data_IF_863786958981
#
_entry.id   IF_863786958981
#
_cell.length_a   1.000
_cell.length_b   1.000
_cell.length_c   1.000
_cell.angle_alpha   90.00
_cell.angle_beta   90.00
_cell.angle_gamma   90.00
#
_symmetry.space_group_name_H-M   'P 1'
#
loop_
_entity.id
_entity.type
_entity.pdbx_description
1 polymer ?
#
# COMPACT_ATOMS: atom_id res chain seq x y z
N UNK A 1 4.30 31.16 -8.68
CA UNK A 1 3.98 31.03 -7.17
C UNK A 1 3.14 29.14 -7.17
N UNK A 2 4.39 28.19 -6.57
CA UNK A 2 3.58 27.09 -6.34
C UNK A 2 4.33 26.55 -4.73
N UNK A 3 3.89 27.39 -4.15
CA UNK A 3 4.19 26.53 -2.91
C UNK A 3 3.76 24.96 -2.79
N UNK A 4 4.42 24.24 -3.28
CA UNK A 4 4.13 22.80 -3.29
C UNK A 4 4.39 22.45 -1.60
N UNK A 5 3.43 22.50 -0.55
CA UNK A 5 3.24 21.64 -0.12
C UNK A 5 4.78 20.61 0.11
N UNK A 6 5.91 20.98 0.50
CA UNK A 6 6.99 20.00 0.63
C UNK A 6 6.40 18.81 2.05
N UNK A 7 5.60 17.86 1.48
CA UNK A 7 5.34 16.98 2.73
C UNK A 7 6.63 16.04 2.53
N UNK A 8 7.35 16.13 3.20
CA UNK A 8 8.94 15.46 3.52
C UNK A 8 8.27 14.04 3.79
N UNK A 9 8.32 13.11 2.72
CA UNK A 9 8.41 11.63 3.04
C UNK A 9 9.60 11.01 3.25
N UNK A 10 9.72 10.71 4.63
CA UNK A 10 10.79 10.20 5.49
C UNK A 10 11.36 8.63 4.89
N UNK A 11 10.04 7.94 4.31
CA UNK A 11 10.62 6.54 4.20
C UNK A 11 9.52 6.63 2.62
N UNK A 12 9.95 5.40 2.16
CA UNK A 12 9.92 5.46 0.57
C UNK A 12 9.65 3.41 0.34
N UNK A 13 8.85 3.01 0.10
CA UNK A 13 8.37 1.85 -0.08
C UNK A 13 8.20 1.12 -1.23
N UNK A 14 8.75 0.35 -2.04
CA UNK A 14 8.18 -0.67 -2.67
C UNK A 14 7.58 -1.61 -3.16
N UNK A 15 6.23 -1.57 -3.73
CA UNK A 15 5.61 -2.49 -3.87
C UNK A 15 4.93 -2.92 -5.02
N UNK A 16 5.29 -4.39 -5.82
CA UNK A 16 4.97 -4.68 -6.46
C UNK A 16 3.66 -5.18 -6.48
N UNK A 17 2.31 -5.55 -7.46
CA UNK A 17 1.25 -6.17 -7.71
C UNK A 17 0.11 -5.78 -6.39
N UNK A 18 -0.05 -4.76 -5.73
CA UNK A 18 -0.97 -4.60 -4.99
C UNK A 18 -2.25 -3.56 -5.62
N UNK A 19 -3.64 -3.98 -5.47
CA UNK A 19 -3.95 -2.64 -6.20
C UNK A 19 -4.31 -1.26 -4.86
N UNK A 20 -3.82 -0.18 -5.95
CA UNK A 20 -4.07 0.83 -4.80
C UNK A 20 -4.98 1.36 -3.98
N UNK A 21 -5.76 1.31 -4.29
CA UNK A 21 -7.23 0.94 -3.01
C UNK A 21 -7.02 -0.02 -1.96
N UNK A 22 -5.98 -1.00 -2.25
CA UNK A 22 -6.22 -1.69 -0.65
C UNK A 22 -4.80 -1.70 -0.48
N UNK A 23 -3.24 -0.83 -0.50
CA UNK A 23 -2.61 -0.12 -0.70
C UNK A 23 -3.22 0.81 0.30
N UNK A 24 -3.86 1.76 0.40
CA UNK A 24 -4.67 2.83 0.96
C UNK A 24 -4.96 2.66 1.99
N UNK A 25 -5.99 1.43 2.22
CA UNK A 25 -6.54 0.94 3.14
C UNK A 25 -5.88 0.18 4.22
N UNK A 26 -4.58 -0.41 3.72
CA UNK A 26 -3.93 -0.65 4.86
C UNK A 26 -3.12 0.21 5.28
N UNK A 27 -2.68 1.01 4.90
CA UNK A 27 -1.62 2.06 5.27
C UNK A 27 -2.19 2.73 6.27
N UNK A 28 -4.02 2.94 6.46
CA UNK A 28 -4.67 3.79 6.73
C UNK A 28 -4.95 2.60 8.44
N UNK A 29 -5.05 1.28 8.11
CA UNK A 29 -5.35 0.63 9.43
C UNK A 29 -3.67 0.41 9.81
N UNK A 30 -2.54 0.66 9.53
CA UNK A 30 -1.44 1.29 10.14
C UNK A 30 -1.41 2.35 10.60
N UNK A 31 -2.16 3.12 10.63
CA UNK A 31 -2.01 4.93 11.43
C UNK A 31 -1.76 5.59 10.01
N UNK A 32 -1.63 5.57 8.98
CA UNK A 32 -1.22 6.52 7.75
C UNK A 32 -2.52 6.69 7.47
N UNK A 33 -2.95 8.15 7.37
CA UNK A 33 -3.76 8.54 6.95
C UNK A 33 -3.82 9.03 5.44
N UNK A 34 -4.26 9.16 4.47
CA UNK A 34 -4.81 9.39 3.16
C UNK A 34 -3.64 10.84 2.63
N UNK A 35 -3.77 11.61 3.62
CA UNK A 35 -3.33 13.06 3.79
C UNK A 35 -1.82 12.95 3.69
N UNK A 36 -1.30 11.44 4.38
CA UNK A 36 0.28 11.81 4.62
C UNK A 36 0.67 10.63 4.41
N UNK A 37 0.09 10.25 3.28
CA UNK A 37 0.57 9.08 2.51
C UNK A 37 0.42 9.20 0.68
N UNK A 38 1.82 8.77 -0.21
CA UNK A 38 1.41 9.25 -1.25
C UNK A 38 1.87 7.96 -2.35
N UNK A 39 0.89 7.74 -2.99
CA UNK A 39 1.04 6.43 -3.71
C UNK A 39 1.06 6.75 -5.74
N UNK A 40 2.36 6.43 -5.87
CA UNK A 40 2.65 6.75 -7.15
C UNK A 40 2.88 5.17 -7.90
N UNK A 41 2.70 5.52 -9.44
CA UNK A 41 3.09 4.19 -10.12
C UNK A 41 4.23 4.49 -10.63
N UNK A 42 5.07 3.22 -10.22
CA UNK A 42 6.61 3.17 -10.83
C UNK A 42 6.46 2.32 -12.05
N UNK A 43 7.39 2.90 -12.95
CA UNK A 43 7.96 2.60 -14.31
C UNK A 43 8.42 0.54 -14.86
N UNK A 44 8.54 0.48 -12.91
CA UNK A 44 8.94 -1.00 -12.99
C UNK A 44 8.15 -1.99 -12.58
N UNK A 45 6.72 -1.28 -12.92
CA UNK A 45 5.16 -2.46 -12.68
C UNK A 45 4.80 -2.78 -11.21
N UNK A 46 5.08 -1.30 -10.63
CA UNK A 46 4.34 -1.93 -9.61
C UNK A 46 4.32 -0.39 -8.52
N UNK A 47 4.15 0.20 -7.50
CA UNK A 47 3.75 0.95 -6.51
C UNK A 47 4.72 1.66 -5.82
N UNK A 48 5.06 3.10 -5.87
CA UNK A 48 6.05 3.66 -4.86
C UNK A 48 4.78 4.36 -4.03
N UNK A 49 4.68 3.72 -2.46
CA UNK A 49 4.50 4.22 -1.48
C UNK A 49 5.40 4.98 -0.76
N UNK A 50 4.85 6.74 -0.58
CA UNK A 50 5.98 7.66 0.08
C UNK A 50 5.12 7.97 1.42
N UNK A 51 5.64 7.51 2.85
CA UNK A 51 5.13 7.74 3.90
C UNK A 51 5.59 9.31 4.71
N UNK A 52 4.79 9.78 5.74
CA UNK A 52 5.48 10.65 6.11
C UNK A 52 6.04 10.83 7.19
N UNK A 53 6.21 9.08 8.05
CA UNK A 53 7.07 8.64 9.15
C UNK A 53 7.66 7.37 8.66
N UNK A 54 8.84 7.01 9.55
CA UNK A 54 9.75 6.39 9.20
C UNK A 54 9.04 5.42 9.75
N UNK A 55 9.30 3.52 9.16
CA UNK A 55 8.44 2.41 8.92
C UNK A 55 9.50 2.23 9.97
N UNK A 56 9.43 1.22 11.20
CA UNK A 56 10.47 0.32 11.48
C UNK A 56 10.18 -0.70 10.89
N UNK A 57 11.27 -1.93 11.05
CA UNK A 57 11.26 -2.80 9.94
C UNK A 57 10.53 -3.94 10.07
N UNK A 58 10.01 -4.22 11.61
CA UNK A 58 8.46 -4.89 11.87
C UNK A 58 7.31 -4.09 10.93
N UNK A 59 6.91 -3.30 11.07
CA UNK A 59 5.96 -2.63 10.30
C UNK A 59 6.08 -2.40 8.93
N UNK A 60 7.34 -2.36 8.48
CA UNK A 60 7.39 -2.79 6.59
C UNK A 60 6.85 -4.39 6.44
N UNK A 61 7.76 -4.96 7.37
CA UNK A 61 7.60 -6.42 6.69
C UNK A 61 5.79 -6.76 7.42
N UNK A 62 5.12 -6.01 7.78
CA UNK A 62 3.87 -6.75 8.66
C UNK A 62 2.83 -5.19 7.27
N UNK A 63 2.92 -4.74 6.98
CA UNK A 63 2.46 -4.18 5.50
C UNK A 63 2.62 -4.90 4.04
N UNK A 64 4.07 -5.22 4.13
CA UNK A 64 4.28 -6.19 2.72
C UNK A 64 3.28 -7.22 3.15
N UNK A 65 3.72 -8.19 3.75
CA UNK A 65 2.59 -9.22 3.68
C UNK A 65 1.19 -9.07 3.71
N UNK A 66 0.90 -7.91 4.28
CA UNK A 66 -0.90 -7.51 4.23
C UNK A 66 -1.22 -7.24 3.31
N UNK A 67 -0.53 -6.37 2.47
CA UNK A 67 -0.61 -6.33 1.00
C UNK A 67 -0.76 -7.85 0.09
N UNK A 68 0.40 -8.56 0.37
CA UNK A 68 0.31 -9.80 -0.46
C UNK A 68 -1.03 -10.78 0.28
N UNK A 69 -1.08 -10.60 1.45
CA UNK A 69 -2.68 -11.11 1.52
C UNK A 69 -3.69 -10.85 1.36
N UNK A 70 -3.52 -9.38 1.05
CA UNK A 70 -5.19 -8.53 0.10
C UNK A 70 -5.04 -9.49 -1.15
N UNK A 71 -3.53 -9.27 -2.00
CA UNK A 71 -3.58 -9.72 -3.56
C UNK A 71 -4.40 -11.27 -3.38
N UNK A 72 -3.91 -11.63 -2.44
CA UNK A 72 -4.61 -13.36 -2.41
C UNK A 72 -5.68 -13.48 -2.44
N UNK A 73 -6.45 -12.27 -0.98
CA UNK A 73 -7.93 -12.61 -1.18
C UNK A 73 -9.01 -12.08 -2.44
N UNK A 74 -8.04 -11.10 -3.45
CA UNK A 74 -8.91 -11.43 -4.82
C UNK A 74 -8.70 -12.16 -5.78
N UNK A 75 -7.76 -12.91 -5.50
CA UNK A 75 -7.68 -14.36 -6.08
C UNK A 75 -8.50 -15.74 -5.80
N UNK A 76 -8.97 -15.13 -4.30
CA UNK A 76 -9.91 -16.35 -3.93
C UNK A 76 -11.43 -16.01 -4.06
N UNK A 77 -11.89 -14.96 -5.40
CA UNK A 77 -13.70 -14.73 -5.20
C UNK A 77 -14.36 -15.58 -6.09
N UNK A 78 -13.50 -16.54 -7.00
CA UNK A 78 -14.46 -17.70 -8.02
C UNK A 78 -13.87 -18.78 -7.50
N UNK A 79 -14.37 -20.03 -7.03
CA UNK A 79 -14.60 -21.18 -7.66
C UNK A 79 -14.80 -21.80 -6.22
N UNK A 80 -15.97 -21.22 -4.96
CA UNK A 80 -16.63 -22.44 -4.48
C UNK A 80 -18.53 -22.33 -5.25
N UNK A 81 -18.62 -23.01 -5.99
CA UNK A 81 -19.72 -23.12 -6.73
C UNK A 81 -20.11 -24.61 -5.60
N UNK A 82 -21.22 -24.67 -4.23
CA UNK A 82 -21.59 -25.34 -4.10
C UNK A 82 -21.88 -26.76 -4.79
N UNK A 83 -22.32 -27.78 -4.04
CA UNK A 83 -22.89 -28.58 -4.61
C UNK A 83 -24.08 -29.21 -5.16
N UNK A 84 -24.62 -29.17 -5.89
CA UNK A 84 -26.15 -29.54 -6.18
C UNK A 84 -25.96 -31.56 -7.05
#
# INVERSE_FOLDING_TARGET
MSKGTEVKYTDTLYHRYANRKILIAKLVEFGFPEKEQVIEESDQDGFLLKLSRNLESAERESIFKAFEKARAKKGNGKKEKEPF
#
